data_IF_658243274001
#
_entry.id   IF_658243274001
#
_cell.length_a   1.000
_cell.length_b   1.000
_cell.length_c   1.000
_cell.angle_alpha   90.00
_cell.angle_beta   90.00
_cell.angle_gamma   90.00
#
_symmetry.space_group_name_H-M   'P 1'
#
loop_
_entity.id
_entity.type
_entity.pdbx_description
1 polymer ?
#
# COMPACT_ATOMS: atom_id res chain seq x y z
N UNK A 1 24.54 -2.36 1.95
CA UNK A 1 23.03 -1.75 1.97
C UNK A 1 22.49 -3.08 0.97
N UNK A 2 22.46 -3.69 -0.03
CA UNK A 2 21.23 -4.26 -1.06
C UNK A 2 21.21 -5.74 0.13
N UNK A 3 22.06 -6.16 1.23
CA UNK A 3 21.73 -7.52 1.95
C UNK A 3 20.76 -6.63 3.41
N UNK A 4 20.83 -5.69 3.71
CA UNK A 4 20.47 -5.11 4.79
C UNK A 4 18.37 -4.78 3.85
N UNK A 5 18.55 -4.09 2.98
CA UNK A 5 17.42 -4.59 1.71
C UNK A 5 16.50 -5.68 1.83
N UNK A 6 17.39 -6.39 1.74
CA UNK A 6 16.76 -7.95 1.54
C UNK A 6 16.27 -8.47 2.91
N UNK A 7 17.24 -8.05 4.12
CA UNK A 7 16.83 -8.40 5.29
C UNK A 7 15.40 -7.76 5.65
N UNK A 8 15.31 -6.65 5.50
CA UNK A 8 14.40 -5.85 5.75
C UNK A 8 12.95 -6.17 4.91
N UNK A 9 12.83 -6.71 3.95
CA UNK A 9 11.91 -6.97 2.99
C UNK A 9 11.25 -8.54 3.75
N UNK A 10 12.48 -9.32 4.20
CA UNK A 10 12.13 -11.00 4.78
C UNK A 10 11.31 -10.24 5.98
N UNK A 11 11.67 -9.45 7.16
CA UNK A 11 10.94 -9.59 8.21
C UNK A 11 9.86 -8.38 8.44
N UNK A 12 9.30 -7.78 6.94
CA UNK A 12 8.35 -6.66 6.50
C UNK A 12 7.50 -7.77 6.59
N UNK A 13 8.21 -9.02 5.34
CA UNK A 13 6.66 -10.00 4.85
C UNK A 13 6.28 -10.82 6.00
N UNK A 14 7.27 -11.60 6.86
CA UNK A 14 6.61 -11.92 7.88
C UNK A 14 5.84 -11.72 8.67
N UNK A 15 5.74 -10.08 8.78
CA UNK A 15 4.89 -9.04 9.74
C UNK A 15 3.94 -9.15 9.17
N UNK A 16 3.35 -8.80 7.90
CA UNK A 16 1.76 -8.59 7.43
C UNK A 16 1.63 -9.96 7.23
N UNK A 17 2.52 -11.20 6.99
CA UNK A 17 1.56 -12.34 6.89
C UNK A 17 1.20 -12.70 8.32
N UNK A 18 1.46 -12.41 9.26
CA UNK A 18 0.85 -12.66 10.85
C UNK A 18 0.23 -11.84 11.26
N UNK A 19 0.46 -10.71 10.66
CA UNK A 19 -1.08 -9.33 10.89
C UNK A 19 -2.24 -9.85 10.43
N UNK A 20 -2.00 -10.15 8.49
CA UNK A 20 -3.04 -10.87 7.92
C UNK A 20 -4.07 -12.08 8.93
N UNK A 21 -3.03 -12.59 8.97
CA UNK A 21 -3.72 -14.13 9.87
C UNK A 21 -4.15 -13.93 10.89
N UNK A 22 -3.64 -13.40 11.59
CA UNK A 22 -4.31 -12.95 13.36
C UNK A 22 -5.35 -11.32 13.61
N UNK A 23 -5.39 -10.74 12.37
CA UNK A 23 -6.26 -9.47 12.59
C UNK A 23 -7.19 -9.51 11.95
N UNK A 24 -8.25 -9.25 12.06
CA UNK A 24 -9.67 -9.66 11.72
C UNK A 24 -10.80 -8.13 10.91
N UNK A 25 -10.28 -7.14 11.72
CA UNK A 25 -11.03 -5.76 11.54
C UNK A 25 -9.79 -4.94 11.55
N UNK A 26 -8.86 -4.66 10.16
CA UNK A 26 -8.11 -3.78 10.29
C UNK A 26 -8.61 -2.63 9.65
N UNK A 27 -8.44 -0.98 10.11
CA UNK A 27 -9.11 0.22 9.14
C UNK A 27 -8.03 1.10 8.72
N UNK A 28 -7.28 0.87 8.84
CA UNK A 28 -5.85 1.29 8.30
C UNK A 28 -5.01 0.57 7.82
N UNK A 29 -4.20 0.70 6.58
CA UNK A 29 -3.34 0.03 5.90
C UNK A 29 -2.26 1.34 5.19
N UNK A 30 -1.30 1.26 5.80
CA UNK A 30 0.34 1.79 4.51
C UNK A 30 0.62 0.80 3.82
N UNK A 31 0.28 0.61 2.44
CA UNK A 31 1.34 -0.07 1.17
C UNK A 31 2.61 0.49 1.01
N UNK A 32 2.91 1.33 1.42
CA UNK A 32 4.59 2.32 1.32
C UNK A 32 5.12 1.26 0.78
N UNK A 33 5.33 0.55 1.71
CA UNK A 33 6.79 -0.44 1.42
C UNK A 33 6.06 -2.10 0.79
N UNK A 34 4.63 -1.90 0.67
CA UNK A 34 4.05 -3.56 0.30
C UNK A 34 4.63 -3.85 -1.06
N UNK A 35 6.30 -4.89 -0.76
CA UNK A 35 6.45 -5.33 -2.28
C UNK A 35 5.31 -6.80 -2.49
N UNK A 36 4.83 -7.18 -1.24
CA UNK A 36 4.46 -8.45 -1.70
C UNK A 36 2.81 -8.62 -1.77
N UNK A 37 2.14 -9.43 -2.91
CA UNK A 37 0.73 -9.38 -2.52
C UNK A 37 -0.16 -10.15 -1.26
N UNK A 38 -0.20 -9.10 -0.49
CA UNK A 38 -0.62 -9.00 0.83
C UNK A 38 -2.54 -9.81 0.69
N UNK A 39 -3.30 -9.11 -0.38
CA UNK A 39 -4.06 -9.68 -1.01
C UNK A 39 -4.20 -11.38 -0.92
N UNK A 40 -3.28 -12.26 -1.51
CA UNK A 40 -2.87 -13.43 -1.31
C UNK A 40 -2.62 -14.05 -0.16
N UNK A 41 -2.57 -13.59 1.06
CA UNK A 41 -2.14 -14.32 2.35
C UNK A 41 -3.59 -14.55 2.78
N UNK A 42 -3.36 -15.78 3.41
CA UNK A 42 -4.67 -16.70 4.38
C UNK A 42 -5.30 -15.45 5.23
N UNK A 43 -6.61 -15.19 5.31
CA UNK A 43 -7.27 -14.24 6.30
C UNK A 43 -7.38 -13.05 5.28
N UNK A 44 -6.38 -12.66 4.50
CA UNK A 44 -6.75 -11.19 4.04
C UNK A 44 -8.19 -11.01 3.51
N UNK A 45 -9.01 -11.90 3.16
CA UNK A 45 -10.08 -11.45 2.59
C UNK A 45 -11.24 -11.14 4.03
N UNK A 46 -10.98 -11.36 5.46
CA UNK A 46 -11.37 -11.06 6.68
C UNK A 46 -10.69 -9.64 7.06
N UNK A 47 -9.47 -9.98 7.29
CA UNK A 47 -8.65 -8.98 7.67
C UNK A 47 -8.67 -7.29 7.30
N UNK A 48 -8.86 -7.69 5.87
CA UNK A 48 -9.14 -6.39 4.85
C UNK A 48 -10.33 -5.73 4.56
N UNK A 49 -11.50 -6.68 5.13
CA UNK A 49 -12.90 -6.65 4.09
C UNK A 49 -13.62 -5.07 4.90
N UNK A 50 -12.72 -4.60 5.80
CA UNK A 50 -13.28 -3.29 7.17
C UNK A 50 -12.71 -2.04 7.14
N UNK A 51 -11.55 -2.36 5.68
CA UNK A 51 -10.89 -1.20 5.57
C UNK A 51 -11.33 -0.10 5.14
N UNK A 52 -10.95 1.11 6.11
CA UNK A 52 -11.58 2.49 5.59
C UNK A 52 -10.65 3.47 4.91
N UNK A 53 -9.25 3.26 5.54
CA UNK A 53 -8.22 4.40 5.43
C UNK A 53 -7.16 3.71 4.84
N UNK A 54 -6.17 3.81 3.90
CA UNK A 54 -5.21 3.53 2.80
C UNK A 54 -4.34 4.22 2.66
N UNK A 55 -3.29 4.33 2.51
CA UNK A 55 -1.98 4.80 2.49
C UNK A 55 -1.01 4.62 1.22
N UNK A 56 -0.88 4.85 0.03
CA UNK A 56 -0.01 4.02 -1.10
C UNK A 56 0.83 4.81 -1.67
N UNK A 57 1.78 4.27 -2.39
CA UNK A 57 2.63 5.10 -3.88
C UNK A 57 1.83 5.04 -4.79
N UNK A 58 1.46 5.23 -5.91
CA UNK A 58 1.22 5.13 -6.97
C UNK A 58 2.52 3.91 -7.91
N UNK A 59 3.12 4.47 -7.94
CA UNK A 59 4.44 3.16 -8.22
C UNK A 59 4.61 1.86 -8.03
N UNK A 60 3.76 1.53 -6.46
CA UNK A 60 3.54 0.29 -6.29
C UNK A 60 2.89 -0.74 -7.75
N UNK A 61 2.88 -1.94 -7.26
CA UNK A 61 2.81 -2.98 -8.36
C UNK A 61 0.86 -3.21 -8.61
N UNK A 62 0.75 -2.66 -10.01
CA UNK A 62 -0.74 -2.59 -10.21
C UNK A 62 -1.40 -3.88 -9.95
N UNK A 63 -0.90 -5.25 -9.87
CA UNK A 63 -1.72 -6.57 -9.20
C UNK A 63 -1.81 -6.18 -8.18
N UNK A 64 -1.27 -5.32 -7.06
CA UNK A 64 -1.09 -4.91 -5.81
C UNK A 64 -2.67 -4.37 -5.91
N UNK A 65 -3.23 -3.28 -6.55
CA UNK A 65 -3.84 -2.60 -6.38
C UNK A 65 -5.65 -3.16 -7.02
N UNK A 66 -4.99 -4.28 -7.98
CA UNK A 66 -6.54 -4.64 -8.27
C UNK A 66 -6.96 -5.94 -7.31
N UNK A 67 -5.99 -6.71 -6.37
CA UNK A 67 -6.43 -7.35 -5.01
C UNK A 67 -6.91 -6.87 -4.07
N UNK A 68 -6.15 -5.58 -3.66
CA UNK A 68 -6.90 -4.92 -2.88
C UNK A 68 -7.95 -3.91 -3.19
N UNK A 69 -8.59 -3.65 -4.81
CA UNK A 69 -9.79 -3.44 -4.54
C UNK A 69 -11.21 -4.55 -5.19
N UNK A 70 -10.55 -6.07 -4.84
CA UNK A 70 -11.42 -7.24 -4.94
C UNK A 70 -11.61 -7.37 -3.63
N UNK A 71 -10.96 -6.84 -2.47
CA UNK A 71 -11.51 -7.23 -0.94
C UNK A 71 -11.94 -6.17 -0.19
N UNK A 72 -11.03 -4.98 -0.70
CA UNK A 72 -11.83 -3.64 0.53
C UNK A 72 -12.87 -2.68 -0.68
N UNK A 73 -14.09 -2.82 -0.25
CA UNK A 73 -15.53 -1.82 -1.06
C UNK A 73 -15.51 -0.74 -0.12
N UNK A 74 -15.14 -0.72 1.21
CA UNK A 74 -15.51 0.35 2.39
C UNK A 74 -14.88 1.62 2.67
N UNK A 75 -13.39 1.93 1.39
CA UNK A 75 -12.81 3.20 1.80
C UNK A 75 -13.18 4.22 1.97
N UNK A 76 -12.91 5.07 3.04
CA UNK A 76 -13.27 6.71 2.63
C UNK A 76 -12.22 7.59 2.68
N UNK A 77 -11.09 6.94 2.96
CA UNK A 77 -9.57 8.08 3.08
C UNK A 77 -8.84 7.11 2.12
N UNK A 78 -8.19 7.86 1.08
CA UNK A 78 -6.72 7.53 0.47
C UNK A 78 -5.76 8.81 0.49
N UNK A 79 -4.58 8.65 1.15
CA UNK A 79 -3.20 9.23 0.85
C UNK A 79 -2.63 8.44 -0.09
N UNK A 80 -1.83 9.42 -1.17
CA UNK A 80 -0.98 8.62 -2.41
C UNK A 80 -0.10 9.49 -2.27
N UNK A 81 1.12 9.15 -2.48
CA UNK A 81 2.24 9.42 -3.38
C UNK A 81 2.14 9.24 -4.63
N UNK A 82 1.83 10.69 -5.67
CA UNK A 82 2.13 10.12 -6.93
C UNK A 82 3.15 9.91 -7.68
N UNK A 83 3.59 9.49 -8.62
CA UNK A 83 4.88 9.17 -9.17
C UNK A 83 4.14 8.85 -10.58
N UNK A 84 3.25 7.79 -11.33
CA UNK A 84 2.94 7.21 -12.84
C UNK A 84 1.68 7.37 -12.11
N UNK A 85 1.29 6.65 -13.66
CA UNK A 85 0.15 6.57 -13.53
C UNK A 85 -0.12 5.21 -13.34
N UNK A 86 -1.15 4.49 -12.70
CA UNK A 86 -1.29 3.04 -12.32
C UNK A 86 -2.99 2.74 -12.61
N UNK A 87 -3.33 2.00 -13.04
CA UNK A 87 -4.39 1.32 -13.85
C UNK A 87 -5.21 0.88 -12.47
N UNK A 88 -4.59 -0.16 -11.62
CA UNK A 88 -4.89 -0.87 -10.60
C UNK A 88 -5.39 0.06 -9.46
N UNK A 89 -4.70 1.29 -8.89
CA UNK A 89 -4.68 2.14 -8.19
C UNK A 89 -5.99 2.73 -8.63
N UNK A 90 -6.23 3.19 -9.95
CA UNK A 90 -7.45 3.81 -10.91
C UNK A 90 -8.28 2.92 -10.24
N UNK A 91 -7.96 1.58 -10.96
CA UNK A 91 -9.76 0.49 -10.31
C UNK A 91 -9.66 0.52 -8.82
N UNK A 92 -8.98 0.64 -8.15
CA UNK A 92 -9.34 0.29 -6.66
C UNK A 92 -9.90 2.34 -6.27
N UNK A 93 -9.67 3.24 -6.61
CA UNK A 93 -10.40 4.45 -6.05
C UNK A 93 -11.79 4.00 -7.05
N UNK A 94 -11.80 3.36 -8.12
CA UNK A 94 -13.46 3.43 -8.78
C UNK A 94 -13.95 2.39 -8.10
N UNK A 95 -13.71 1.39 -7.19
CA UNK A 95 -14.67 0.22 -6.68
C UNK A 95 -14.84 1.03 -5.38
N UNK A 96 -14.67 2.25 -4.99
CA UNK A 96 -15.35 2.65 -3.63
C UNK A 96 -16.44 3.52 -3.74
N UNK A 97 -17.55 3.24 -3.34
CA UNK A 97 -18.55 4.32 -3.09
C UNK A 97 -19.10 4.99 -2.01
N UNK A 98 -17.34 5.38 -0.98
CA UNK A 98 -18.11 6.26 0.35
C UNK A 98 -16.97 6.91 0.35
N UNK A 99 -15.89 7.02 -0.54
CA UNK A 99 -14.68 8.05 -0.18
C UNK A 99 -15.30 9.51 0.34
N UNK A 100 -14.43 9.99 1.45
CA UNK A 100 -14.65 11.05 1.73
C UNK A 100 -13.64 11.90 1.89
N UNK A 101 -12.53 11.41 1.50
CA UNK A 101 -11.26 12.11 1.33
C UNK A 101 -9.80 11.56 0.85
N UNK A 102 -9.42 12.45 -0.08
CA UNK A 102 -8.12 12.20 -0.54
C UNK A 102 -6.97 13.14 -1.09
N UNK A 103 -5.94 12.82 -0.52
CA UNK A 103 -4.81 13.18 -0.27
C UNK A 103 -4.24 12.87 -1.60
N UNK A 104 -3.47 13.92 -3.00
CA UNK A 104 -2.29 13.61 -3.31
C UNK A 104 -0.55 14.37 -3.22
N UNK A 105 0.68 13.70 -3.06
CA UNK A 105 1.15 14.21 -2.61
C UNK A 105 1.97 13.69 -4.53
N UNK A 106 2.40 14.78 -4.65
CA UNK A 106 3.43 14.84 -5.81
C UNK A 106 5.32 14.98 -5.34
N UNK A 107 5.96 13.28 -5.71
CA UNK A 107 7.28 13.50 -4.74
C UNK A 107 7.99 13.87 -6.12
N UNK A 108 8.15 15.94 -6.20
CA UNK A 108 9.38 16.11 -6.68
C UNK A 108 10.65 15.44 -5.70
N UNK A 109 11.71 15.52 -7.05
CA UNK A 109 12.89 14.95 -6.80
C UNK A 109 13.91 15.68 -6.13
N UNK A 110 13.58 16.56 -5.68
CA UNK A 110 14.64 17.55 -4.93
C UNK A 110 15.15 17.59 -3.80
N UNK A 111 14.99 16.44 -3.11
CA UNK A 111 15.21 15.89 -1.73
C UNK A 111 15.94 15.11 -1.59
N UNK A 112 16.51 14.56 -2.88
CA UNK A 112 17.69 12.89 -3.10
C UNK A 112 19.27 13.40 -3.41
N UNK A 113 19.28 14.82 -3.21
CA UNK A 113 20.85 15.42 -3.44
C UNK A 113 21.41 16.02 -2.21
N UNK A 114 20.48 15.29 -0.90
CA UNK A 114 21.74 15.47 0.25
C UNK A 114 22.84 14.97 0.40
N UNK A 115 22.30 13.50 0.08
CA UNK A 115 23.05 12.17 0.48
C UNK A 115 24.34 11.62 0.07
N UNK A 116 24.34 12.89 -1.48
CA UNK A 116 25.65 12.14 -2.20
C UNK A 116 26.51 13.50 -2.22
N UNK A 117 26.56 14.50 -1.56
CA UNK A 117 27.53 15.30 -0.82
C UNK A 117 28.63 15.45 0.02
N UNK A 118 28.44 14.00 0.92
CA UNK A 118 29.43 13.40 1.46
C UNK A 118 30.47 12.25 0.96
N UNK A 119 31.56 13.19 -0.14
CA UNK A 119 32.96 12.91 -0.55
C UNK A 119 33.60 13.48 0.37
#
# INVERSE_FOLDING_TARGET
>A
MEVFLSIFQIVLLEIYKFFVNECSNIRYLDLGEVRHPIYQFPGAEICLLNLNEVDCKSCLETLLFYGIAHICKLIEKIYMEFKYDNIGLAKLIKTQKRIKYIKVEEITNEEREKDDIIK
#
